data_IF_430155668207
#
_entry.id   IF_430155668207
#
_cell.length_a   1.000
_cell.length_b   1.000
_cell.length_c   1.000
_cell.angle_alpha   90.00
_cell.angle_beta   90.00
_cell.angle_gamma   90.00
#
_symmetry.space_group_name_H-M   'P 1'
#
loop_
_entity.id
_entity.type
_entity.pdbx_description
1 polymer ?
#
# COMPACT_ATOMS: atom_id res chain seq x y z
N UNK A 1 -23.76 32.49 13.02
CA UNK A 1 -23.13 30.94 13.51
C UNK A 1 -22.37 30.02 12.37
N UNK A 2 -21.20 30.50 11.85
CA UNK A 2 -21.18 29.18 11.02
C UNK A 2 -19.19 29.30 11.15
N UNK A 3 -19.50 27.85 11.02
CA UNK A 3 -18.04 27.71 11.08
C UNK A 3 -17.65 26.27 11.12
N UNK A 4 -17.77 25.80 9.97
CA UNK A 4 -16.19 25.04 9.26
C UNK A 4 -15.72 23.72 9.54
N UNK A 5 -15.95 22.60 8.78
CA UNK A 5 -15.19 21.63 8.76
C UNK A 5 -15.78 20.83 7.13
N UNK A 6 -15.05 21.51 6.06
CA UNK A 6 -15.31 20.37 5.03
C UNK A 6 -13.83 21.30 4.11
N UNK A 7 -12.29 20.80 4.67
CA UNK A 7 -11.81 20.73 3.82
C UNK A 7 -10.45 19.73 3.59
N UNK A 8 -11.26 18.08 2.81
CA UNK A 8 -10.86 17.24 2.73
C UNK A 8 -9.85 17.28 1.49
N UNK A 9 -8.53 17.67 1.57
CA UNK A 9 -7.59 17.14 0.07
C UNK A 9 -7.33 16.48 0.19
N UNK A 10 -7.27 15.09 -0.38
CA UNK A 10 -7.47 14.04 -0.73
C UNK A 10 -6.44 14.07 -2.30
N UNK A 11 -4.96 14.64 -1.40
CA UNK A 11 -4.06 14.74 -2.77
C UNK A 11 -3.71 16.15 -3.63
N UNK A 12 -2.64 16.63 -3.96
CA UNK A 12 -2.75 17.65 -4.97
C UNK A 12 -2.95 17.05 -6.11
N UNK A 13 -3.79 17.94 -7.00
CA UNK A 13 -4.21 17.48 -8.53
C UNK A 13 -2.35 17.44 -9.34
N UNK A 14 -1.60 17.78 -8.97
CA UNK A 14 -0.53 17.41 -9.74
C UNK A 14 0.19 16.35 -9.63
N UNK A 15 0.28 15.18 -8.26
CA UNK A 15 0.95 14.03 -8.17
C UNK A 15 0.20 12.71 -9.19
N UNK A 16 1.34 12.36 -9.77
CA UNK A 16 0.83 11.26 -10.59
C UNK A 16 1.83 10.14 -9.90
N UNK A 17 0.90 9.35 -9.81
CA UNK A 17 1.38 7.87 -9.42
C UNK A 17 1.24 6.72 -10.18
N UNK A 18 2.27 5.58 -9.86
CA UNK A 18 2.47 4.59 -10.80
C UNK A 18 2.44 3.30 -10.36
N UNK A 19 2.39 1.91 -10.80
CA UNK A 19 2.28 1.03 -10.27
C UNK A 19 3.73 0.29 -10.56
N UNK A 20 4.45 -0.03 -9.19
CA UNK A 20 5.26 -0.43 -9.42
C UNK A 20 5.88 -1.83 -9.14
N UNK A 21 4.72 -2.89 -8.92
CA UNK A 21 4.69 -4.17 -8.66
C UNK A 21 3.14 -4.83 -8.53
N UNK A 22 2.96 -5.95 -9.14
CA UNK A 22 1.54 -6.04 -9.55
C UNK A 22 1.55 -7.84 -9.82
N UNK A 23 2.44 -8.64 -9.04
CA UNK A 23 2.31 -9.98 -9.84
C UNK A 23 2.27 -11.16 -8.86
N UNK A 24 2.16 -11.11 -7.02
CA UNK A 24 1.35 -11.88 -6.71
C UNK A 24 -0.34 -11.32 -6.25
N UNK A 25 -1.53 -12.49 -6.14
CA UNK A 25 -2.66 -12.11 -6.02
C UNK A 25 -2.93 -11.06 -4.44
N UNK A 26 -2.13 -11.03 -3.46
CA UNK A 26 -2.35 -10.58 -2.37
C UNK A 26 -0.63 -9.57 -2.26
N UNK A 27 -0.10 -7.98 -1.97
CA UNK A 27 1.09 -7.52 -1.95
C UNK A 27 0.70 -6.31 -0.60
N UNK A 28 1.16 -6.88 0.36
CA UNK A 28 0.79 -6.10 1.61
C UNK A 28 1.97 -5.68 2.28
N UNK A 29 1.88 -4.61 3.44
CA UNK A 29 2.70 -4.28 4.63
C UNK A 29 4.31 -3.36 3.82
N UNK A 30 3.83 -2.84 2.88
CA UNK A 30 4.91 -1.77 2.48
C UNK A 30 5.80 -1.29 3.35
N UNK A 31 6.89 -1.56 3.42
CA UNK A 31 7.64 -0.32 3.91
C UNK A 31 9.09 0.44 3.18
N UNK A 32 8.90 1.55 3.02
CA UNK A 32 10.37 2.30 2.17
C UNK A 32 11.38 3.21 2.70
N UNK A 33 12.52 3.18 2.59
CA UNK A 33 14.01 3.33 2.99
C UNK A 33 14.71 4.10 1.90
N UNK A 34 14.91 5.22 2.00
CA UNK A 34 16.38 5.88 1.48
C UNK A 34 17.81 5.53 1.77
N UNK A 35 18.43 4.82 1.04
CA UNK A 35 20.08 4.55 1.41
C UNK A 35 20.95 4.50 0.25
N UNK A 36 22.21 5.09 0.65
CA UNK A 36 23.22 5.58 -0.76
C UNK A 36 22.61 5.53 -2.07
N UNK A 37 21.96 7.16 -2.22
CA UNK A 37 21.12 7.46 -3.22
C UNK A 37 20.24 6.63 -3.88
N UNK A 38 19.77 5.52 -3.25
CA UNK A 38 18.53 4.79 -3.71
C UNK A 38 17.40 4.50 -2.72
N UNK A 39 16.26 4.03 -3.07
CA UNK A 39 14.88 3.87 -2.65
C UNK A 39 14.66 2.50 -2.78
N UNK A 40 14.61 1.73 -1.39
CA UNK A 40 14.40 0.36 -1.35
C UNK A 40 13.23 0.38 -0.66
N UNK A 41 12.14 -0.52 -1.55
CA UNK A 41 10.85 -0.67 -1.56
C UNK A 41 10.76 -2.07 -0.73
N UNK A 42 9.93 -2.54 0.36
CA UNK A 42 9.97 -3.75 0.74
C UNK A 42 8.63 -4.22 0.78
N UNK A 43 7.78 -5.58 0.42
CA UNK A 43 6.18 -5.68 0.96
C UNK A 43 6.63 -7.32 1.02
N UNK A 44 5.00 -7.90 1.45
CA UNK A 44 4.92 -9.30 1.52
C UNK A 44 4.19 -9.48 0.50
N UNK A 45 4.23 -10.44 -0.08
CA UNK A 45 3.45 -11.09 -1.26
C UNK A 45 2.55 -12.61 -0.52
N UNK A 46 1.45 -12.58 -1.60
CA UNK A 46 0.74 -13.99 -0.91
C UNK A 46 -0.40 -14.22 -1.52
N UNK A 47 -1.00 -15.44 -0.97
CA UNK A 47 -2.37 -15.75 -2.21
C UNK A 47 -3.50 -15.08 -1.34
N UNK A 48 -3.27 -14.19 -0.33
CA UNK A 48 -4.35 -13.92 0.37
C UNK A 48 -4.07 -12.80 1.87
N UNK A 49 -4.91 -12.76 2.20
CA UNK A 49 -4.69 -11.75 3.83
C UNK A 49 -4.55 -13.29 4.82
N UNK A 50 -4.62 -14.52 4.68
CA UNK A 50 -4.55 -15.34 5.71
C UNK A 50 -3.35 -16.28 3.91
N UNK A 51 -2.95 -17.00 5.15
CA UNK A 51 -2.24 -18.50 4.10
C UNK A 51 -3.29 -19.28 3.70
N UNK A 52 -3.12 -19.72 2.66
CA UNK A 52 -3.88 -20.76 2.18
C UNK A 52 -5.08 -20.29 1.49
N UNK A 53 -5.42 -20.77 0.36
CA UNK A 53 -6.56 -20.62 -0.81
C UNK A 53 -7.79 -20.05 -0.11
N UNK A 54 -8.23 -19.84 1.25
CA UNK A 54 -9.55 -19.50 1.71
C UNK A 54 -9.27 -18.90 3.42
N UNK A 55 -8.12 -18.74 3.80
CA UNK A 55 -8.04 -17.85 4.80
C UNK A 55 -8.18 -18.79 5.95
N UNK A 56 -7.90 -20.11 5.81
CA UNK A 56 -7.90 -20.89 6.72
C UNK A 56 -6.47 -21.48 7.09
N UNK A 57 -5.82 -21.23 8.71
CA UNK A 57 -4.60 -22.14 8.41
C UNK A 57 -4.75 -23.45 8.99
N UNK A 58 -4.16 -25.08 8.14
CA UNK A 58 -4.71 -25.74 8.59
C UNK A 58 -4.00 -26.17 10.25
N UNK A 59 -5.02 -25.90 11.51
CA UNK A 59 -5.11 -25.96 12.91
C UNK A 59 -5.47 -27.99 13.30
#
# INVERSE_FOLDING_TARGET
MMMSCMISFSQPANIKTTIIWDQAPHNAFTDLVKYRDAFYCTFREGSGHVPGTKGRTNG
#
